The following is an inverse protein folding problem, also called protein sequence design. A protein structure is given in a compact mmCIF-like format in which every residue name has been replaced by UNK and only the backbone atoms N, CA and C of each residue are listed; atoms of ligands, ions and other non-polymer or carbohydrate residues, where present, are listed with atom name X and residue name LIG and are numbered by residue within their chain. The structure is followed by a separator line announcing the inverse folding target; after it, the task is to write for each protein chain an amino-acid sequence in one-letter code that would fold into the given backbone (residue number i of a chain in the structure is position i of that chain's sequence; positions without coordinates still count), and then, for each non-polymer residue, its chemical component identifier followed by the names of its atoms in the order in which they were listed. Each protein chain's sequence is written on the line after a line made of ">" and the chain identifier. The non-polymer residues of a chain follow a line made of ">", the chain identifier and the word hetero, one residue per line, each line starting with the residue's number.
data_IF_468663933805
#
_entry.id   IF_468663933805
#
_cell.length_a   1.000
_cell.length_b   1.000
_cell.length_c   1.000
_cell.angle_alpha   90.00
_cell.angle_beta   90.00
_cell.angle_gamma   90.00
#
_symmetry.space_group_name_H-M   'P 1'
#
loop_
_entity.id
_entity.type
_entity.pdbx_description
1 polymer ?
#
# COMPACT_ATOMS: atom_id res chain seq x y z
N UNK A 1 -23.24 0.63 -14.13
CA UNK A 1 -21.64 1.47 -14.29
C UNK A 1 -20.89 1.87 -12.39
N UNK A 2 -20.40 1.01 -11.81
CA UNK A 2 -20.26 1.72 -10.37
C UNK A 2 -19.29 3.35 -11.08
N UNK A 3 -19.38 3.80 -10.26
CA UNK A 3 -19.08 5.44 -10.44
C UNK A 3 -17.76 4.67 -10.13
N UNK A 4 -16.71 5.66 -10.66
CA UNK A 4 -14.90 5.29 -10.16
C UNK A 4 -14.17 6.06 -9.00
N UNK A 5 -14.94 6.85 -8.81
CA UNK A 5 -14.73 8.10 -7.86
C UNK A 5 -16.05 7.92 -6.27
N UNK A 6 -15.75 7.32 -5.63
CA UNK A 6 -16.62 7.10 -4.26
C UNK A 6 -15.85 8.71 -3.35
N UNK A 7 -15.94 9.80 -3.96
CA UNK A 7 -15.43 11.07 -3.27
C UNK A 7 -15.71 11.23 -1.99
N UNK A 8 -16.72 10.89 -2.13
CA UNK A 8 -17.42 11.24 -0.23
C UNK A 8 -16.56 11.08 0.70
N UNK A 9 -16.64 9.99 0.93
CA UNK A 9 -15.99 9.65 2.33
C UNK A 9 -14.49 9.68 2.65
N UNK A 10 -13.31 10.21 1.46
CA UNK A 10 -12.02 9.93 0.99
C UNK A 10 -12.05 11.45 1.89
N UNK A 11 -12.93 12.29 1.40
CA UNK A 11 -12.35 13.70 1.50
C UNK A 11 -12.71 14.20 2.77
N UNK A 12 -13.58 13.99 3.67
CA UNK A 12 -13.75 14.92 5.05
C UNK A 12 -12.56 13.90 6.11
N UNK A 13 -11.94 12.80 6.05
CA UNK A 13 -11.38 12.11 6.89
C UNK A 13 -9.68 12.45 6.57
N UNK A 14 -9.56 12.83 5.23
CA UNK A 14 -7.82 12.80 4.94
C UNK A 14 -7.84 13.78 5.15
N UNK A 15 -8.44 15.29 4.44
CA UNK A 15 -8.38 16.43 4.25
C UNK A 15 -7.60 17.23 5.30
N UNK A 16 -7.63 17.18 6.76
CA UNK A 16 -6.47 17.41 7.66
C UNK A 16 -5.38 17.08 7.37
N UNK A 17 -4.94 15.88 6.88
CA UNK A 17 -3.51 15.00 7.12
C UNK A 17 -2.89 15.60 5.34
N UNK A 18 -3.94 15.88 4.44
CA UNK A 18 -3.73 16.52 3.14
C UNK A 18 -2.88 17.79 3.34
N UNK A 19 -3.92 18.93 4.16
CA UNK A 19 -3.25 20.33 4.65
C UNK A 19 -2.51 19.99 5.19
N UNK A 20 -2.33 18.88 6.73
CA UNK A 20 -1.31 19.56 6.86
C UNK A 20 0.39 19.32 6.45
N UNK A 21 0.31 17.87 5.66
CA UNK A 21 1.51 17.20 4.60
C UNK A 21 1.58 18.22 3.70
N UNK A 22 0.06 19.38 2.82
CA UNK A 22 0.77 20.73 2.19
C UNK A 22 1.21 21.46 2.87
N UNK A 23 1.18 22.02 3.83
CA UNK A 23 1.80 23.14 4.88
C UNK A 23 3.36 22.90 5.10
N UNK A 24 3.20 21.47 5.57
CA UNK A 24 4.91 21.28 5.58
C UNK A 24 5.85 21.22 4.56
N UNK A 25 5.03 21.23 3.55
CA UNK A 25 5.56 20.93 2.30
C UNK A 25 5.75 22.59 1.67
N UNK A 26 5.16 23.52 1.86
CA UNK A 26 5.26 24.99 1.50
C UNK A 26 5.85 25.41 2.34
N UNK A 27 6.48 24.87 4.12
CA UNK A 27 7.20 25.47 4.85
C UNK A 27 8.62 25.43 4.74
N UNK A 28 8.57 23.77 4.62
CA UNK A 28 10.04 23.25 4.43
C UNK A 28 10.56 23.16 2.89
N UNK A 29 11.86 23.62 2.55
CA UNK A 29 12.65 23.22 1.31
C UNK A 29 13.42 21.70 1.46
N UNK A 30 13.11 20.61 0.82
CA UNK A 30 13.18 19.39 0.78
C UNK A 30 14.61 19.24 0.55
N UNK A 31 15.94 18.45 1.62
CA UNK A 31 16.97 18.54 0.92
C UNK A 31 17.37 18.12 -0.45
N UNK A 32 18.00 18.02 -0.94
CA UNK A 32 18.85 17.25 -1.99
C UNK A 32 18.57 15.44 -1.79
N UNK A 33 19.45 15.35 -0.41
CA UNK A 33 19.91 14.33 0.11
C UNK A 33 18.32 13.06 0.27
N UNK A 34 17.77 13.61 1.07
CA UNK A 34 16.29 13.12 1.18
C UNK A 34 15.53 12.29 -0.25
N UNK A 35 16.00 12.91 -1.47
CA UNK A 35 15.62 12.41 -2.51
C UNK A 35 16.35 11.03 -2.64
N UNK A 36 17.06 10.72 -2.62
CA UNK A 36 18.50 9.61 -2.57
C UNK A 36 17.86 8.65 -1.80
N UNK A 37 17.29 8.64 -0.68
CA UNK A 37 16.64 7.75 -0.40
C UNK A 37 14.88 7.41 -0.06
N UNK A 38 14.45 8.59 -0.41
CA UNK A 38 12.84 8.74 -0.02
C UNK A 38 12.26 8.10 -2.02
N UNK A 39 12.64 8.32 -2.67
CA UNK A 39 12.51 8.29 -4.30
C UNK A 39 12.25 6.92 -4.64
N UNK A 40 13.74 5.99 -4.35
CA UNK A 40 13.60 4.53 -4.28
C UNK A 40 12.13 3.79 -3.49
N UNK A 41 12.34 3.95 -2.61
CA UNK A 41 11.06 3.56 -1.15
C UNK A 41 9.99 4.05 -1.88
N UNK A 42 9.43 5.10 -2.35
CA UNK A 42 8.21 5.49 -2.84
C UNK A 42 8.14 4.76 -4.16
N UNK A 43 8.73 4.49 -5.09
CA UNK A 43 8.73 3.90 -5.92
C UNK A 43 8.32 2.35 -6.04
N UNK A 44 9.57 1.66 -4.77
CA UNK A 44 9.24 -0.02 -4.29
C UNK A 44 7.57 0.13 -3.93
N UNK A 45 7.32 1.04 -2.87
CA UNK A 45 5.75 1.16 -2.39
C UNK A 45 4.76 0.93 -3.37
N UNK A 46 4.97 1.89 -4.77
CA UNK A 46 3.93 1.92 -5.84
C UNK A 46 3.61 0.74 -6.25
N UNK A 47 5.16 0.37 -6.47
CA UNK A 47 5.41 -1.17 -7.39
C UNK A 47 4.53 -2.54 -6.12
N UNK A 48 4.69 -2.47 -5.31
CA UNK A 48 3.92 -3.63 -4.38
C UNK A 48 2.61 -3.39 -4.48
N UNK A 49 2.05 -1.90 -4.05
CA UNK A 49 0.82 -1.61 -4.47
C UNK A 49 0.06 -1.75 -5.83
N UNK A 50 0.91 -1.74 -7.00
CA UNK A 50 0.20 -1.35 -8.39
C UNK A 50 0.16 -3.11 -8.45
N UNK A 51 0.70 -3.75 -7.74
CA UNK A 51 1.46 -5.46 -8.29
C UNK A 51 -0.03 -6.31 -7.15
N UNK A 52 0.05 -5.70 -6.32
CA UNK A 52 -0.81 -5.94 -5.73
C UNK A 52 -2.91 -5.55 -5.77
N UNK A 53 -2.68 -4.62 -6.66
CA UNK A 53 -4.01 -3.74 -6.62
C UNK A 53 -5.17 -4.38 -8.23
N UNK A 54 -3.49 -5.13 -8.93
CA UNK A 54 -3.73 -5.67 -10.10
C UNK A 54 -4.14 -7.05 -9.74
N UNK A 55 -3.85 -7.56 -8.58
CA UNK A 55 -4.33 -9.30 -8.33
C UNK A 55 -5.64 -9.02 -7.27
N UNK A 56 -5.86 -7.92 -6.78
CA UNK A 56 -7.18 -8.08 -5.35
C UNK A 56 -8.42 -8.28 -6.62
N UNK A 57 -8.92 -9.10 -5.69
CA UNK A 57 -10.56 -9.51 -6.17
C UNK A 57 -11.26 -9.18 -4.75
N UNK A 58 -12.02 -8.12 -5.08
CA UNK A 58 -13.08 -7.60 -3.51
C UNK A 58 -13.71 -8.06 -3.31
N UNK A 59 -14.31 -8.62 -2.34
CA UNK A 59 -15.58 -9.75 -2.12
C UNK A 59 -16.09 -10.90 -2.05
N UNK A 60 -15.37 -11.75 -3.47
CA UNK A 60 -15.86 -12.57 -4.30
C UNK A 60 -15.13 -13.39 -4.26
N UNK A 61 -13.40 -13.59 -4.12
CA UNK A 61 -13.10 -14.95 -3.86
C UNK A 61 -11.88 -14.07 -3.06
N UNK A 62 -11.50 -15.47 -2.14
CA UNK A 62 -10.01 -15.34 -1.82
C UNK A 62 -8.58 -15.05 -2.37
N UNK A 63 -7.86 -13.95 -2.85
CA UNK A 63 -6.65 -13.56 -2.93
C UNK A 63 -6.03 -14.16 -2.66
N UNK A 64 -5.00 -15.34 -2.99
CA UNK A 64 -3.87 -15.67 -2.37
C UNK A 64 -2.53 -15.70 -3.58
N UNK A 65 -2.59 -15.06 -4.38
CA UNK A 65 -1.74 -14.92 -5.74
C UNK A 65 -1.25 -13.57 -5.79
N UNK A 66 -0.15 -13.63 -7.15
CA UNK A 66 0.68 -12.61 -7.01
C UNK A 66 1.38 -12.43 -5.41
N UNK A 67 1.59 -10.63 -5.40
CA UNK A 67 2.25 -10.95 -4.20
C UNK A 67 1.19 -11.60 -2.65
N UNK A 68 0.20 -11.34 -2.69
CA UNK A 68 -0.84 -12.11 -1.46
C UNK A 68 -0.24 -14.04 -1.19
N UNK A 69 0.65 -13.95 -2.33
CA UNK A 69 1.14 -15.47 -1.85
C UNK A 69 2.14 -15.31 -1.09
N UNK A 70 3.02 -14.23 -1.09
CA UNK A 70 4.06 -13.99 0.00
C UNK A 70 3.75 -12.89 1.43
N UNK A 71 2.84 -12.05 1.53
CA UNK A 71 2.20 -11.22 2.63
C UNK A 71 0.56 -11.09 2.37
N UNK A 72 -0.18 -11.10 3.28
CA UNK A 72 -2.01 -10.86 3.50
C UNK A 72 -1.66 -9.36 3.06
N UNK A 73 -0.87 -8.24 3.69
CA UNK A 73 -1.45 -6.89 3.52
C UNK A 73 -0.33 -5.98 2.43
N UNK A 74 -0.08 -6.62 0.73
CA UNK A 74 0.74 -5.69 0.41
C UNK A 74 0.66 -4.80 0.05
N UNK A 75 -0.75 -4.02 0.56
CA UNK A 75 -1.15 -2.38 -0.04
C UNK A 75 -1.00 -1.95 1.44
N UNK A 76 -1.24 -2.58 2.46
CA UNK A 76 -0.72 -1.17 3.60
C UNK A 76 0.89 -1.73 2.99
N UNK A 77 1.82 -2.92 3.48
CA UNK A 77 3.26 -2.28 3.34
C UNK A 77 3.78 -1.62 2.50
N UNK A 78 3.17 -1.06 0.60
CA UNK A 78 3.18 -0.52 -0.04
C UNK A 78 2.86 1.17 0.60
N UNK A 79 1.77 1.44 1.10
CA UNK A 79 1.18 2.69 1.65
C UNK A 79 2.47 2.84 3.03
N UNK A 80 2.90 2.13 3.53
CA UNK A 80 3.60 2.46 4.59
C UNK A 80 5.10 2.43 4.27
N UNK A 81 5.83 2.09 2.85
CA UNK A 81 6.74 2.33 1.82
C UNK A 81 6.45 3.61 1.67
N UNK A 82 5.32 4.40 0.94
CA UNK A 82 5.26 5.51 0.16
C UNK A 82 5.25 6.19 1.27
N UNK A 83 4.59 6.16 2.64
CA UNK A 83 4.76 7.26 3.76
C UNK A 83 5.41 7.52 4.47
N UNK A 84 6.70 6.42 4.14
CA UNK A 84 8.32 6.55 4.82
C UNK A 84 8.79 7.33 3.87
N UNK A 85 8.63 6.93 2.71
CA UNK A 85 9.68 7.64 1.72
C UNK A 85 9.41 9.55 1.41
N UNK A 86 8.01 9.90 1.69
CA UNK A 86 8.06 11.08 1.71
C UNK A 86 8.17 11.80 3.05
N UNK A 87 8.07 10.68 4.11
CA UNK A 87 9.13 11.26 5.63
C UNK A 87 10.57 11.32 5.19
N UNK A 88 11.33 10.76 4.50
CA UNK A 88 12.57 10.85 4.30
C UNK A 88 12.49 12.09 3.08
N UNK A 89 11.63 12.28 2.00
CA UNK A 89 11.82 13.82 1.39
C UNK A 89 12.37 14.98 2.37
N UNK A 90 11.27 14.74 3.53
CA UNK A 90 11.80 15.82 4.38
C UNK A 90 13.28 16.30 4.56
N UNK A 91 13.68 15.68 4.80
CA UNK A 91 15.42 15.01 5.74
C UNK A 91 15.34 15.12 7.06
N UNK A 92 16.80 15.23 7.29
CA UNK A 92 17.35 15.89 8.58
C UNK A 92 16.21 15.64 9.83
N UNK A 93 16.09 16.17 11.07
CA UNK A 93 15.31 16.06 11.97
C UNK A 93 13.67 15.71 12.19
N UNK A 94 13.05 16.56 11.04
CA UNK A 94 11.92 16.38 10.55
C UNK A 94 11.72 14.97 10.06
N UNK A 95 12.58 14.49 9.16
CA UNK A 95 11.83 13.13 9.00
C UNK A 95 11.98 11.99 10.01
N UNK A 96 13.03 12.33 10.85
CA UNK A 96 12.59 11.27 12.17
C UNK A 96 11.72 11.56 13.18
N UNK A 97 11.02 13.25 13.54
CA UNK A 97 9.90 13.27 13.86
C UNK A 97 8.85 12.48 13.30
N UNK A 98 8.34 12.30 12.17
CA UNK A 98 7.64 12.13 11.13
C UNK A 98 7.46 10.67 11.40
N UNK A 99 8.60 10.21 11.25
CA UNK A 99 9.03 8.32 11.13
C UNK A 99 8.41 7.96 12.87
N UNK A 100 9.04 8.84 13.52
CA UNK A 100 8.44 8.33 15.41
C UNK A 100 6.56 8.53 15.54
N UNK A 101 6.25 9.20 14.64
CA UNK A 101 4.64 9.38 14.70
C UNK A 101 4.09 7.81 14.14
N UNK A 102 4.44 8.27 12.84
CA UNK A 102 3.94 7.53 11.70
C UNK A 102 4.30 5.99 11.83
N UNK A 103 5.73 5.48 12.12
CA UNK A 103 5.34 4.21 12.26
C UNK A 103 4.95 3.44 13.43
N UNK A 104 4.80 4.03 15.09
CA UNK A 104 4.16 3.60 15.80
C UNK A 104 2.21 4.00 16.13
N UNK A 105 2.10 4.98 15.57
CA UNK A 105 0.75 4.79 14.68
C UNK A 105 0.03 3.65 14.20
N UNK A 106 0.53 3.62 12.76
CA UNK A 106 0.80 2.41 11.82
C UNK A 106 0.22 1.23 12.96
N UNK A 107 1.72 0.78 13.48
CA UNK A 107 2.21 -0.43 13.95
C UNK A 107 0.91 -0.99 15.16
N UNK A 108 0.37 -0.01 16.00
CA UNK A 108 -0.25 -0.09 17.33
C UNK A 108 -1.44 0.38 16.91
N UNK A 109 -2.00 1.07 16.18
CA UNK A 109 -3.44 2.09 15.73
C UNK A 109 -3.92 1.09 14.23
N UNK A 110 -3.72 1.62 13.12
CA UNK A 110 -4.22 1.32 12.32
C UNK A 110 -4.16 0.39 11.85
N UNK A 111 -3.33 -0.55 11.63
CA UNK A 111 -2.88 -2.27 11.16
C UNK A 111 -3.50 -2.79 12.04
N UNK A 112 -3.31 -3.30 13.34
CA UNK A 112 -4.09 -4.26 13.65
C UNK A 112 -5.84 -3.69 13.78
N UNK A 113 -6.30 -2.81 13.96
CA UNK A 113 -7.28 -2.94 13.62
C UNK A 113 -8.17 -3.03 11.98
N UNK A 114 -7.14 -2.81 10.94
CA UNK A 114 -7.04 -3.28 9.90
C UNK A 114 -7.50 -4.72 9.40
N UNK A 115 -6.18 -5.30 9.99
CA UNK A 115 -6.00 -6.66 9.66
C UNK A 115 -6.93 -7.58 10.85
N UNK A 116 -7.26 -7.17 11.92
CA UNK A 116 -8.43 -7.48 12.31
C UNK A 116 -9.99 -7.50 11.96
N UNK A 117 -10.49 -6.59 11.46
CA UNK A 117 -11.45 -5.94 10.58
C UNK A 117 -11.64 -7.20 9.39
N UNK A 118 -10.60 -6.81 8.60
CA UNK A 118 -10.91 -7.52 7.46
C UNK A 118 -10.29 -9.07 7.15
N UNK A 119 -9.31 -9.90 8.51
CA UNK A 119 -9.36 -11.43 8.86
C UNK A 119 -11.06 -11.73 9.30
N UNK A 120 -11.48 -10.73 10.36
CA UNK A 120 -13.01 -11.41 10.40
C UNK A 120 -14.07 -11.45 9.48
N UNK A 121 -13.90 -10.62 8.83
CA UNK A 121 -14.51 -10.61 7.40
C UNK A 121 -14.40 -11.60 6.44
N UNK A 122 -12.72 -11.96 5.78
CA UNK A 122 -12.71 -12.55 5.15
C UNK A 122 -12.94 -14.92 6.23
N UNK A 123 -12.64 -14.58 7.01
CA UNK A 123 -13.09 -15.83 8.00
C UNK A 123 -14.06 -16.07 7.80
N UNK A 124 -15.79 -15.24 7.69
CA UNK A 124 -17.01 -15.67 7.38
C UNK A 124 -17.21 -15.56 5.89
N UNK A 125 -16.65 -15.26 5.13
CA UNK A 125 -16.76 -15.34 3.86
C UNK A 125 -16.12 -16.48 3.32
N UNK A 126 -15.23 -17.10 3.83
CA UNK A 126 -13.71 -18.45 3.17
C UNK A 126 -14.08 -19.51 4.15
N UNK A 127 -13.83 -19.17 5.21
CA UNK A 127 -13.90 -20.01 6.53
C UNK A 127 -12.82 -21.02 6.21
N UNK A 128 -12.70 -22.50 5.98
CA UNK A 128 -11.33 -23.09 6.12
C UNK A 128 -10.35 -22.80 5.31
N UNK A 129 -10.42 -22.15 3.95
CA UNK A 129 -9.84 -21.99 3.07
C UNK A 129 -8.66 -20.32 3.86
N UNK A 130 -9.83 -19.71 4.48
CA UNK A 130 -9.36 -18.40 4.81
C UNK A 130 -7.83 -19.02 6.09
N UNK A 131 -8.39 -19.61 6.65
CA UNK A 131 -7.82 -20.51 7.85
C UNK A 131 -6.44 -21.14 7.65
N UNK A 132 -6.55 -21.73 6.49
CA UNK A 132 -5.00 -22.22 6.09
C UNK A 132 -4.45 -21.11 5.61
N UNK A 133 -4.74 -19.88 5.07
CA UNK A 133 -4.19 -19.25 4.27
C UNK A 133 -3.82 -18.27 5.41
N UNK A 134 -4.23 -17.68 6.27
CA UNK A 134 -4.17 -16.64 7.51
C UNK A 134 -2.57 -17.74 8.01
N UNK A 135 -2.90 -18.94 8.69
CA UNK A 135 -1.81 -19.66 8.95
C UNK A 135 -0.54 -19.92 8.24
N UNK A 136 -0.33 -19.92 6.47
CA UNK A 136 0.88 -20.12 5.74
C UNK A 136 0.82 -19.05 5.29
N UNK A 137 0.23 -17.49 5.58
CA UNK A 137 1.35 -16.08 5.03
C UNK A 137 0.86 -15.70 5.92
N UNK A 138 2.11 -14.67 6.54
CA UNK A 138 2.28 -13.60 7.39
C UNK A 138 1.79 -12.39 6.67
N UNK A 139 1.31 -11.57 7.41
CA UNK A 139 0.09 -9.85 7.65
C UNK A 139 1.40 -9.28 6.46
N UNK A 140 2.33 -8.76 7.40
CA UNK A 140 3.58 -7.43 6.21
C UNK A 140 4.59 -8.04 6.30
N UNK A 141 5.23 -9.45 7.04
CA UNK A 141 6.54 -9.59 6.56
C UNK A 141 6.62 -10.80 5.03
N UNK A 142 7.11 -10.88 4.45
CA UNK A 142 7.08 -10.97 3.11
C UNK A 142 7.88 -12.18 3.47
N UNK A 143 6.90 -13.43 2.88
CA UNK A 143 7.77 -15.16 3.12
C UNK A 143 8.77 -14.84 1.15
N UNK A 144 9.79 -15.72 1.29
CA UNK A 144 10.18 -15.87 -0.02
C UNK A 144 9.71 -17.01 -0.69
N UNK A 145 9.33 -18.07 -0.80
CA UNK A 145 8.65 -19.04 -1.12
C UNK A 145 7.21 -18.36 -1.61
N UNK A 146 6.31 -18.55 -2.52
CA UNK A 146 5.14 -18.44 -2.89
C UNK A 146 4.33 -19.29 -1.88
N UNK A 147 3.01 -18.70 -0.91
CA UNK A 147 2.33 -19.96 -0.13
C UNK A 147 1.32 -20.22 -1.35
N UNK A 148 1.36 -22.07 -1.43
CA UNK A 148 0.10 -22.73 -2.20
C UNK A 148 -0.71 -23.59 -1.38
N UNK A 149 -2.14 -23.48 -1.35
CA UNK A 149 -2.86 -24.52 -0.84
C UNK A 149 -2.40 -26.05 -0.87
N UNK A 150 -2.12 -26.55 -0.02
CA UNK A 150 -1.50 -28.29 0.38
C UNK A 150 -2.52 -29.71 -0.53
N UNK A 151 -3.77 -28.75 -0.66
CA UNK A 151 -4.67 -29.60 -1.83
C UNK A 151 -4.36 -29.67 -2.96
N UNK A 152 -3.32 -28.53 -3.10
CA UNK A 152 -2.91 -28.52 -5.31
C UNK A 152 -1.05 -28.86 -4.87
N UNK A 153 -1.09 -29.46 -3.81
CA UNK A 153 0.37 -29.93 -4.39
C UNK A 153 0.64 -31.72 -4.81
N UNK A 154 -0.96 -31.68 -5.08
CA UNK A 154 -0.91 -33.47 -6.12
C UNK A 154 -1.04 -33.27 -6.78
N UNK A 155 -1.92 -32.18 -7.29
CA UNK A 155 -1.88 -31.81 -8.96
C UNK A 155 -1.50 -31.87 -9.84
N UNK A 156 -1.47 -32.01 -10.89
CA UNK A 156 -0.32 -31.50 -12.05
C UNK A 156 -0.48 -29.64 -12.29
N UNK A 157 0.59 -28.90 -12.19
CA UNK A 157 0.41 -28.01 -11.95
C UNK A 157 -0.17 -27.24 -13.06
N UNK A 158 -2.06 -27.08 -12.63
CA UNK A 158 -2.48 -26.31 -13.74
C UNK A 158 -2.15 -25.27 -12.60
N UNK A 159 -1.71 -24.35 -13.28
CA UNK A 159 -1.35 -22.86 -12.98
C UNK A 159 -3.21 -22.36 -11.87
N UNK A 160 -3.02 -22.31 -10.40
CA UNK A 160 -3.92 -22.31 -9.90
C UNK A 160 -4.58 -21.02 -10.94
N UNK A 161 -6.25 -21.63 -10.49
CA UNK A 161 -6.97 -20.67 -12.16
C UNK A 161 -6.96 -19.59 -11.25
N UNK A 162 -5.48 -18.89 -11.04
CA UNK A 162 -5.43 -17.57 -10.90
C UNK A 162 -5.47 -16.39 -11.16
N UNK A 163 -6.22 -15.58 -10.38
CA UNK A 163 -6.41 -14.27 -11.23
C UNK A 163 -5.12 -13.57 -11.07
N UNK A 164 -4.55 -13.48 -12.59
CA UNK A 164 -3.60 -12.93 -13.71
C UNK A 164 -3.81 -11.68 -12.93
N UNK A 165 -2.90 -10.43 -13.05
CA UNK A 165 -2.85 -9.18 -12.63
C UNK A 165 -3.76 -8.75 -13.94
N UNK A 166 -4.59 -7.48 -13.61
CA UNK A 166 -5.65 -7.26 -14.81
C UNK A 166 -5.37 -5.68 -14.16
N UNK A 167 -5.78 -4.76 -15.75
CA UNK A 167 -5.99 -3.31 -15.68
C UNK A 167 -7.28 -3.14 -15.05
N UNK A 168 -8.27 -3.71 -15.20
CA UNK A 168 -9.55 -3.44 -14.56
C UNK A 168 -9.47 -3.97 -13.07
N UNK A 169 -9.24 -5.04 -12.32
CA UNK A 169 -9.09 -4.83 -10.93
C UNK A 169 -8.39 -3.69 -10.61
N UNK A 170 -6.86 -3.06 -11.12
CA UNK A 170 -6.24 -2.25 -10.62
C UNK A 170 -6.73 -0.93 -10.63
N UNK A 171 -8.01 -0.63 -12.00
CA UNK A 171 -8.71 0.25 -11.71
C UNK A 171 -9.70 0.36 -10.67
N UNK A 172 -10.26 -0.57 -10.52
CA UNK A 172 -11.88 -0.90 -9.74
C UNK A 172 -11.15 -0.92 -8.08
N UNK A 173 -9.60 -0.80 -8.04
CA UNK A 173 -8.97 -0.97 -6.69
C UNK A 173 -8.91 0.56 -6.34
N UNK A 174 -9.12 1.77 -7.39
CA UNK A 174 -8.82 2.68 -7.12
C UNK A 174 -6.90 2.97 -7.23
N UNK A 175 -6.75 2.41 -7.76
CA UNK A 175 -5.15 2.38 -7.82
C UNK A 175 -4.42 3.40 -8.28
N UNK A 176 -5.17 3.78 -9.76
CA UNK A 176 -4.69 4.82 -10.72
C UNK A 176 -4.95 6.48 -9.94
N UNK A 177 -5.82 6.66 -9.35
CA UNK A 177 -5.62 7.53 -8.77
C UNK A 177 -4.62 8.00 -7.27
N UNK A 178 -4.64 7.14 -6.96
CA UNK A 178 -3.33 6.65 -5.88
C UNK A 178 -2.10 7.47 -6.88
N UNK A 179 -1.61 6.46 -7.29
CA UNK A 179 -0.28 6.82 -8.24
C UNK A 179 -0.13 8.19 -8.92
N UNK A 180 -1.61 8.68 -9.35
CA UNK A 180 -1.74 10.34 -9.93
C UNK A 180 -1.42 10.78 -8.61
N UNK A 181 -2.15 10.87 -7.79
CA UNK A 181 -2.03 11.52 -6.54
C UNK A 181 -0.63 11.71 -5.76
N UNK A 182 0.34 10.23 -5.47
CA UNK A 182 1.91 10.20 -5.37
C UNK A 182 2.29 10.97 -6.53
N UNK A 183 2.32 11.02 -7.48
CA UNK A 183 3.36 11.54 -8.36
C UNK A 183 3.16 13.38 -8.61
N UNK A 184 1.17 13.56 -8.22
CA UNK A 184 1.70 15.36 -8.07
C UNK A 184 2.01 15.65 -6.68
N UNK A 185 2.20 14.80 -5.81
CA UNK A 185 2.92 15.17 -4.87
C UNK A 185 4.24 15.13 -4.98
N UNK A 186 5.02 13.81 -5.84
CA UNK A 186 6.26 14.51 -6.15
C UNK A 186 6.73 15.41 -6.81
N UNK A 187 5.78 15.85 -7.55
CA UNK A 187 6.25 16.78 -8.37
C UNK A 187 6.33 18.25 -7.85
N UNK A 188 5.11 18.73 -6.74
CA UNK A 188 5.18 19.70 -5.91
C UNK A 188 6.49 19.50 -4.92
N UNK A 189 7.01 18.43 -4.51
CA UNK A 189 8.62 18.33 -3.63
C UNK A 189 9.47 18.82 -4.58
N UNK A 190 9.83 18.25 -6.07
CA UNK A 190 10.70 18.81 -7.07
C UNK A 190 10.64 19.71 -7.12
N UNK A 191 9.59 20.86 -7.42
CA UNK A 191 9.28 22.36 -7.87
C UNK A 191 10.17 22.91 -6.53
N UNK A 192 9.64 22.80 -5.05
CA UNK A 192 10.37 23.35 -4.04
C UNK A 192 11.96 22.78 -4.40
N UNK A 193 12.09 21.81 -4.06
CA UNK A 193 13.77 21.73 -4.71
C UNK A 193 14.06 22.71 -5.43
N UNK A 194 13.94 22.67 -6.31
CA UNK A 194 14.33 23.26 -7.69
C UNK A 194 14.36 24.77 -8.00
N UNK A 195 13.54 25.57 -7.12
CA UNK A 195 13.33 26.85 -6.68
C UNK A 195 14.56 27.02 -5.75
N UNK A 196 15.24 26.23 -4.90
CA UNK A 196 16.26 27.06 -4.09
C UNK A 196 17.43 26.98 -4.81
N UNK A 197 17.46 26.13 -5.68
CA UNK A 197 18.81 25.68 -6.49
C UNK A 197 19.23 26.64 -7.61
N UNK A 198 18.29 28.07 -7.63
CA UNK A 198 18.43 28.93 -8.76
C UNK A 198 18.48 29.98 -7.32
#
# INVERSE_FOLDING_TARGET
>A
MRNPIRLKNFQLRFLPYIVIGLVVVVLREPPPEGFGLGLPLIAAGVLLRSWGAGHLVKNDSLTTTGPYAHLRHPLYLGTLAVATGFALLLGGVWSLCLLAVVWPWFALHYFPRKDHAESARLAVLHGKSFARYHAGVPALWPRMRAWRDDRERGAPVAEPAGVTWGLERYSDNNELGTVIAILAALLLFGLRAGACAS
#
